data_IF_014283888094
#
_entry.id   IF_014283888094
#
_cell.length_a   1.000
_cell.length_b   1.000
_cell.length_c   1.000
_cell.angle_alpha   90.00
_cell.angle_beta   90.00
_cell.angle_gamma   90.00
#
_symmetry.space_group_name_H-M   'P 1'
#
loop_
_entity.id
_entity.type
_entity.pdbx_description
1 polymer ?
#
# COMPACT_ATOMS: atom_id res chain seq x y z
N UNK A 1 30.48 -4.22 -28.61
CA UNK A 1 30.90 -4.70 -26.92
C UNK A 1 29.36 -5.75 -26.92
N UNK A 2 29.59 -6.87 -26.94
CA UNK A 2 27.98 -7.50 -26.35
C UNK A 2 27.25 -6.68 -25.23
N UNK A 3 25.30 -7.03 -25.30
CA UNK A 3 24.91 -6.84 -24.33
C UNK A 3 25.38 -6.65 -23.07
N UNK A 4 25.26 -8.27 -22.74
CA UNK A 4 25.73 -8.35 -21.40
C UNK A 4 27.42 -8.03 -21.06
N UNK A 5 28.37 -7.80 -21.44
CA UNK A 5 29.53 -7.06 -21.42
C UNK A 5 29.30 -5.65 -20.90
N UNK A 6 28.61 -4.70 -21.25
CA UNK A 6 28.33 -3.63 -21.68
C UNK A 6 27.57 -3.15 -19.82
N UNK A 7 26.30 -4.73 -19.74
CA UNK A 7 25.79 -4.04 -18.59
C UNK A 7 26.93 -4.93 -17.05
N UNK A 8 27.37 -5.97 -17.37
CA UNK A 8 28.87 -6.27 -16.33
C UNK A 8 29.74 -4.48 -16.03
N UNK A 9 30.07 -3.82 -16.98
CA UNK A 9 30.83 -2.67 -17.00
C UNK A 9 29.59 -1.53 -16.11
N UNK A 10 28.88 -1.85 -16.18
CA UNK A 10 27.78 -0.49 -15.70
C UNK A 10 27.62 -1.02 -14.49
N UNK A 11 27.31 -2.48 -14.36
CA UNK A 11 26.76 -2.11 -12.64
C UNK A 11 26.88 -3.47 -12.16
N UNK A 12 28.64 -4.45 -12.59
CA UNK A 12 28.81 -6.05 -12.39
C UNK A 12 30.28 -5.20 -11.25
N UNK A 13 30.94 -6.22 -11.19
CA UNK A 13 31.73 -6.22 -9.80
C UNK A 13 32.91 -4.97 -10.22
N UNK A 14 33.37 -5.09 -11.59
CA UNK A 14 34.00 -4.18 -12.38
C UNK A 14 34.56 -2.43 -12.36
N UNK A 15 32.49 -2.11 -12.22
CA UNK A 15 32.25 -1.40 -12.17
C UNK A 15 32.60 0.11 -10.98
N UNK A 16 32.59 -1.03 -10.12
CA UNK A 16 32.93 -0.12 -7.95
C UNK A 16 31.48 0.39 -8.08
N UNK A 17 30.27 0.05 -9.17
CA UNK A 17 28.71 0.64 -8.11
C UNK A 17 28.47 -0.40 -7.25
N UNK A 18 27.71 0.71 -6.10
CA UNK A 18 27.45 0.10 -5.02
C UNK A 18 26.03 0.13 -5.01
N UNK A 19 24.89 -0.42 -4.80
CA UNK A 19 23.44 -0.23 -4.96
C UNK A 19 22.99 -0.16 -3.39
N UNK A 20 23.68 -0.07 -2.16
CA UNK A 20 23.82 0.40 -0.73
C UNK A 20 23.66 1.85 -0.48
N UNK A 21 24.48 2.09 -1.75
CA UNK A 21 24.80 3.82 -1.97
C UNK A 21 23.93 4.32 -2.85
N UNK A 22 23.16 5.45 -2.27
CA UNK A 22 22.27 5.98 -2.54
C UNK A 22 23.39 7.12 -4.04
N UNK A 23 22.31 7.29 -5.02
CA UNK A 23 23.08 8.19 -5.80
C UNK A 23 23.66 10.26 -4.87
N UNK A 24 24.78 10.55 -5.60
CA UNK A 24 25.01 11.92 -4.98
C UNK A 24 24.77 11.59 -3.53
N UNK A 25 26.10 10.51 -2.88
CA UNK A 25 26.22 10.11 -1.53
C UNK A 25 27.13 11.48 -0.83
N UNK A 26 26.15 11.87 0.06
CA UNK A 26 27.12 13.53 0.66
C UNK A 26 26.68 15.12 0.06
N UNK A 27 25.89 14.66 -1.24
CA UNK A 27 25.76 15.83 -1.70
C UNK A 27 24.44 16.10 -1.89
N UNK A 28 23.35 16.62 -2.77
CA UNK A 28 22.19 17.27 -2.41
C UNK A 28 20.81 15.59 -2.83
N UNK A 29 19.90 16.09 -1.44
CA UNK A 29 19.03 14.60 -1.90
C UNK A 29 18.56 14.17 -3.19
N UNK A 30 18.44 13.05 -3.18
CA UNK A 30 17.67 12.60 -4.55
C UNK A 30 16.35 12.78 -4.78
N UNK A 31 15.83 13.26 -5.81
CA UNK A 31 14.51 13.93 -6.14
C UNK A 31 13.69 12.76 -6.87
N UNK A 32 13.08 11.66 -6.51
CA UNK A 32 12.06 11.34 -7.14
C UNK A 32 10.29 11.36 -7.37
N UNK A 33 10.58 11.58 -8.81
CA UNK A 33 9.36 11.51 -9.15
C UNK A 33 8.20 10.88 -9.29
N UNK A 34 7.45 10.50 -8.69
CA UNK A 34 5.94 9.65 -8.71
C UNK A 34 5.03 9.93 -9.79
N UNK A 35 4.41 8.60 -10.15
CA UNK A 35 3.37 8.59 -11.26
C UNK A 35 2.77 7.45 -10.54
N UNK A 36 1.22 7.68 -10.87
CA UNK A 36 0.71 6.18 -10.27
C UNK A 36 -0.53 6.58 -11.35
N UNK A 37 -0.96 4.65 -12.11
CA UNK A 37 -1.70 4.42 -13.15
C UNK A 37 -2.47 3.41 -12.21
N UNK A 38 -4.24 3.89 -12.13
CA UNK A 38 -4.84 2.54 -11.48
C UNK A 38 -5.64 2.03 -12.36
N UNK A 39 -5.27 0.58 -12.37
CA UNK A 39 -5.55 -0.30 -13.04
C UNK A 39 -7.60 -0.76 -12.93
N UNK A 40 -7.15 -0.97 -11.46
CA UNK A 40 -8.77 -1.00 -10.86
C UNK A 40 -8.83 -0.76 -9.82
N UNK A 41 -9.83 -0.16 -9.18
CA UNK A 41 -10.18 0.14 -7.90
C UNK A 41 -11.36 -0.25 -7.54
N UNK A 42 -11.38 -0.77 -5.85
CA UNK A 42 -12.93 -1.24 -5.51
C UNK A 42 -13.06 -2.14 -4.31
N UNK A 43 -13.42 -2.80 -3.81
CA UNK A 43 -13.44 -3.57 -2.59
C UNK A 43 -13.67 -2.80 -1.52
N UNK A 44 -14.20 -1.44 -1.43
CA UNK A 44 -14.69 -0.94 -0.47
C UNK A 44 -15.48 -1.20 0.53
N UNK A 45 -15.15 -1.30 1.70
CA UNK A 45 -15.74 -2.31 2.76
C UNK A 45 -15.46 -1.13 3.76
N UNK A 46 -17.06 -1.21 4.38
CA UNK A 46 -17.05 -0.11 5.52
C UNK A 46 -16.98 -0.70 6.54
N UNK A 47 -16.90 -2.24 6.94
CA UNK A 47 -16.78 -2.89 7.95
C UNK A 47 -15.24 -2.58 8.64
N UNK A 48 -14.57 -2.90 7.61
CA UNK A 48 -13.19 -2.56 7.78
C UNK A 48 -12.52 -1.12 7.35
N UNK A 49 -13.11 -0.89 7.10
CA UNK A 49 -12.73 0.70 7.07
C UNK A 49 -11.55 0.56 6.02
N UNK A 50 -11.37 0.04 4.59
CA UNK A 50 -10.28 -0.14 3.82
C UNK A 50 -11.12 -0.07 2.19
N UNK A 51 -9.96 -0.08 1.82
CA UNK A 51 -10.31 -0.23 -0.24
C UNK A 51 -9.26 -0.82 -0.88
N UNK A 52 -9.11 -1.54 -2.00
CA UNK A 52 -8.37 -1.98 -2.74
C UNK A 52 -8.60 -1.97 -4.01
N UNK A 53 -7.14 -1.28 -4.26
CA UNK A 53 -6.81 -0.37 -5.13
C UNK A 53 -5.58 -2.03 -6.14
N UNK A 54 -5.18 -1.83 -7.40
CA UNK A 54 -4.23 -1.90 -8.13
C UNK A 54 -3.79 -0.75 -9.02
N UNK A 55 -2.64 -0.70 -8.82
CA UNK A 55 -1.64 0.28 -8.84
C UNK A 55 -0.42 -0.06 -10.01
N UNK A 56 -0.17 0.98 -11.29
CA UNK A 56 1.09 0.60 -11.48
C UNK A 56 2.27 1.90 -10.72
N UNK A 57 2.90 1.73 -10.04
CA UNK A 57 3.41 2.98 -9.40
C UNK A 57 4.99 3.19 -10.34
N UNK A 58 5.46 4.08 -10.92
CA UNK A 58 6.18 4.51 -11.54
C UNK A 58 7.12 5.72 -10.86
N UNK A 59 8.25 5.45 -10.20
CA UNK A 59 9.15 6.22 -10.24
C UNK A 59 10.85 6.41 -11.04
N UNK A 60 10.92 7.51 -11.27
CA UNK A 60 11.96 8.25 -11.62
C UNK A 60 13.04 9.01 -10.52
N UNK A 61 14.20 8.77 -11.07
CA UNK A 61 15.04 9.58 -10.53
C UNK A 61 16.69 9.77 -11.43
N UNK A 62 17.48 10.19 -10.68
CA UNK A 62 18.88 10.54 -12.19
C UNK A 62 20.40 9.66 -10.88
N UNK A 63 20.31 8.89 -11.42
CA UNK A 63 21.79 8.05 -10.61
C UNK A 63 23.03 8.28 -12.47
N UNK A 64 24.02 10.17 -11.71
CA UNK A 64 25.11 9.82 -12.80
C UNK A 64 26.14 8.64 -13.30
N UNK A 65 25.70 7.67 -12.10
CA UNK A 65 26.90 6.24 -12.16
C UNK A 65 26.15 5.45 -12.89
N UNK A 66 25.12 5.60 -13.85
CA UNK A 66 24.21 4.63 -14.64
C UNK A 66 24.68 5.41 -15.65
N UNK A 67 24.97 6.44 -16.31
CA UNK A 67 24.85 7.45 -17.59
C UNK A 67 25.80 6.61 -18.35
N UNK A 68 25.85 6.46 -19.28
CA UNK A 68 26.48 5.40 -20.58
C UNK A 68 26.77 6.44 -21.49
N UNK A 69 27.47 5.90 -22.60
CA UNK A 69 27.97 7.05 -24.08
C UNK A 69 27.96 5.65 -25.16
N UNK A 70 28.29 4.64 -25.07
CA UNK A 70 28.87 3.60 -25.95
C UNK A 70 27.95 3.30 -26.46
N UNK A 71 26.88 2.92 -26.11
CA UNK A 71 25.51 2.68 -26.76
C UNK A 71 24.51 3.59 -27.61
N UNK A 72 23.94 3.57 -28.89
CA UNK A 72 23.87 4.67 -29.28
C UNK A 72 22.22 5.12 -28.88
N UNK A 73 21.49 4.05 -28.57
CA UNK A 73 20.40 3.58 -28.23
C UNK A 73 19.95 4.74 -26.74
N UNK A 74 18.85 5.34 -26.77
CA UNK A 74 18.75 6.53 -25.57
C UNK A 74 18.21 6.17 -24.15
N UNK A 75 17.73 4.93 -24.32
CA UNK A 75 17.43 4.33 -23.39
C UNK A 75 17.56 2.40 -23.40
N UNK A 76 17.71 2.18 -22.71
CA UNK A 76 17.83 0.14 -22.36
C UNK A 76 16.91 -0.21 -21.39
N UNK A 77 15.74 -0.80 -21.84
CA UNK A 77 14.79 -1.90 -21.57
C UNK A 77 15.48 -2.83 -20.58
N UNK A 78 15.77 -3.03 -19.32
CA UNK A 78 16.67 -4.22 -18.73
C UNK A 78 15.32 -5.43 -18.10
N UNK A 79 16.38 -6.49 -17.83
CA UNK A 79 15.12 -7.45 -17.04
C UNK A 79 14.93 -7.01 -15.63
N UNK A 80 13.87 -6.92 -15.30
CA UNK A 80 13.67 -7.49 -13.56
C UNK A 80 14.64 -7.98 -12.78
N UNK A 81 15.39 -8.87 -13.02
CA UNK A 81 16.34 -9.55 -12.54
C UNK A 81 17.76 -8.32 -12.28
N UNK A 82 17.50 -7.53 -12.86
CA UNK A 82 18.85 -6.84 -12.22
C UNK A 82 18.65 -5.62 -11.55
N UNK A 83 17.09 -5.45 -11.10
CA UNK A 83 16.72 -4.50 -10.43
C UNK A 83 17.25 -4.59 -8.67
N UNK A 84 18.09 -6.32 -8.31
CA UNK A 84 18.59 -5.89 -7.10
C UNK A 84 19.89 -5.30 -7.66
N UNK A 85 20.56 -5.50 -8.27
CA UNK A 85 21.99 -5.27 -8.77
C UNK A 85 21.87 -3.24 -9.35
N UNK A 86 21.32 -2.81 -8.73
CA UNK A 86 20.67 -1.30 -8.60
C UNK A 86 20.44 -0.84 -7.39
N UNK A 87 20.51 0.67 -7.17
CA UNK A 87 19.77 1.13 -6.07
C UNK A 87 18.60 1.73 -6.17
N UNK A 88 17.43 1.49 -5.31
CA UNK A 88 16.44 1.92 -5.68
C UNK A 88 15.46 2.52 -4.39
N UNK A 89 14.94 3.78 -4.10
CA UNK A 89 14.04 4.26 -3.48
C UNK A 89 13.13 3.44 -2.60
N UNK A 90 13.42 3.64 -1.05
CA UNK A 90 12.67 3.02 -0.49
C UNK A 90 11.27 3.58 -0.28
N UNK A 91 10.40 3.65 -0.74
CA UNK A 91 8.82 3.69 -1.07
C UNK A 91 8.47 2.82 -0.42
N UNK A 92 7.33 3.28 1.21
CA UNK A 92 6.33 2.19 1.52
C UNK A 92 5.11 2.88 1.49
N UNK A 93 3.90 2.08 1.94
CA UNK A 93 2.59 2.84 2.00
C UNK A 93 2.46 3.02 3.42
N UNK A 94 2.36 4.53 3.58
CA UNK A 94 1.95 4.39 5.29
C UNK A 94 0.61 3.98 6.12
N UNK A 95 -0.36 3.75 5.28
CA UNK A 95 -1.69 3.65 5.20
C UNK A 95 -1.93 2.13 4.68
N UNK A 96 -1.53 1.38 4.73
CA UNK A 96 -1.18 0.01 3.94
C UNK A 96 -1.64 -0.99 5.39
N UNK A 97 -2.43 -1.72 5.14
CA UNK A 97 -3.03 -2.82 6.35
C UNK A 97 -2.63 -4.37 5.38
N UNK A 98 -2.30 -4.33 3.97
CA UNK A 98 -2.17 -5.41 3.00
C UNK A 98 -1.40 -4.94 1.87
N UNK A 99 -0.11 -5.16 1.37
CA UNK A 99 0.58 -5.18 0.15
C UNK A 99 0.31 -6.67 -0.24
N UNK A 100 0.48 -6.97 -1.94
CA UNK A 100 1.15 -7.81 -2.88
C UNK A 100 1.49 -7.51 -3.79
N UNK A 101 2.53 -8.30 -4.72
CA UNK A 101 3.24 -8.10 -5.70
C UNK A 101 2.19 -8.80 -6.91
N UNK A 102 2.44 -8.50 -7.78
CA UNK A 102 2.04 -9.63 -8.93
C UNK A 102 2.98 -10.66 -10.02
N UNK A 103 3.30 -11.47 -9.30
CA UNK A 103 4.09 -12.54 -9.66
C UNK A 103 3.99 -13.26 -10.66
N UNK A 104 2.53 -13.49 -11.08
CA UNK A 104 2.11 -14.12 -12.24
C UNK A 104 2.00 -13.34 -13.74
N UNK A 105 2.77 -14.06 -15.17
CA UNK A 105 3.32 -15.17 -14.90
C UNK A 105 4.95 -14.77 -14.95
N UNK A 106 4.90 -13.97 -14.58
CA UNK A 106 7.08 -12.73 -14.45
C UNK A 106 6.34 -11.56 -13.50
N UNK A 107 7.75 -11.82 -13.02
CA UNK A 107 7.49 -10.21 -12.40
C UNK A 107 7.21 -8.94 -13.07
N UNK A 108 6.07 -8.24 -12.44
CA UNK A 108 5.38 -7.03 -13.05
C UNK A 108 6.42 -6.13 -12.44
N UNK A 109 7.14 -5.97 -13.26
CA UNK A 109 8.21 -4.86 -13.00
C UNK A 109 8.74 -4.24 -14.36
N UNK A 110 9.31 -2.48 -14.47
CA UNK A 110 9.78 -2.63 -15.73
C UNK A 110 10.73 -1.22 -14.95
N UNK A 111 12.15 -1.82 -15.43
CA UNK A 111 13.42 -1.31 -15.54
C UNK A 111 14.04 -0.15 -17.07
N UNK A 112 13.86 0.70 -17.04
CA UNK A 112 14.44 1.83 -17.98
C UNK A 112 15.88 2.75 -18.14
N UNK A 113 16.57 2.54 -18.16
CA UNK A 113 17.58 3.62 -17.67
C UNK A 113 17.86 4.01 -18.79
N UNK A 114 18.21 5.87 -19.00
CA UNK A 114 18.13 6.69 -20.52
C UNK A 114 19.50 6.79 -20.21
N UNK A 115 20.06 7.32 -21.07
CA UNK A 115 21.49 7.53 -21.28
C UNK A 115 22.42 8.70 -20.79
N UNK A 116 20.98 9.87 -20.49
CA UNK A 116 21.81 10.92 -19.25
C UNK A 116 21.48 10.29 -17.72
N UNK A 117 21.38 8.93 -17.64
CA UNK A 117 21.48 8.28 -16.02
C UNK A 117 20.29 8.41 -15.27
N UNK A 118 18.98 8.68 -16.03
CA UNK A 118 17.85 8.76 -15.36
C UNK A 118 17.34 7.47 -15.62
N UNK A 119 16.59 6.50 -14.35
CA UNK A 119 15.78 5.68 -14.17
C UNK A 119 14.23 5.88 -14.29
N UNK A 120 13.89 4.93 -14.84
CA UNK A 120 12.39 4.81 -14.76
C UNK A 120 12.19 3.48 -14.33
N UNK A 121 11.59 3.52 -13.13
CA UNK A 121 11.21 2.28 -12.48
C UNK A 121 9.49 2.08 -12.42
N UNK A 122 9.15 1.05 -13.08
CA UNK A 122 7.55 0.70 -12.66
C UNK A 122 7.44 -0.99 -12.37
N UNK A 123 6.32 -1.12 -11.36
CA UNK A 123 6.04 -1.80 -10.82
C UNK A 123 4.67 -2.23 -10.13
N UNK A 124 3.70 -2.79 -10.83
CA UNK A 124 2.31 -3.30 -10.35
C UNK A 124 2.01 -4.09 -8.89
N UNK A 125 1.29 -3.61 -8.69
CA UNK A 125 1.14 -3.53 -6.61
C UNK A 125 -0.54 -3.89 -6.51
N UNK A 126 -1.11 -3.95 -5.96
CA UNK A 126 -2.08 -4.61 -5.56
C UNK A 126 -2.44 -4.38 -3.35
N UNK A 127 -3.11 -3.20 -3.37
CA UNK A 127 -2.45 -2.65 -2.16
C UNK A 127 -3.98 -2.39 -1.70
N UNK A 128 -4.14 -2.60 0.12
CA UNK A 128 -5.72 -3.11 0.56
C UNK A 128 -4.76 -1.67 1.56
N UNK A 129 -5.88 -0.55 1.56
CA UNK A 129 -5.25 0.83 2.08
C UNK A 129 -6.20 1.38 3.07
N UNK A 130 -6.08 1.58 4.28
CA UNK A 130 -6.97 2.24 5.44
C UNK A 130 -7.90 3.23 4.64
N UNK A 131 -8.78 4.13 4.86
CA UNK A 131 -9.73 4.80 4.59
C UNK A 131 -11.20 4.79 5.81
N UNK A 132 -10.21 5.63 7.27
CA UNK A 132 -11.22 6.13 7.63
C UNK A 132 -12.62 7.04 7.47
N UNK A 133 -13.80 6.36 7.27
CA UNK A 133 -15.03 6.94 6.73
C UNK A 133 -16.00 7.28 7.71
N UNK A 134 -16.54 8.84 6.97
CA UNK A 134 -17.67 9.71 7.59
C UNK A 134 -18.49 8.75 7.64
N UNK A 135 -19.93 8.12 8.38
CA UNK A 135 -20.63 7.38 7.82
C UNK A 135 -22.14 8.80 8.32
N UNK A 136 -21.92 9.17 9.14
CA UNK A 136 -23.40 10.58 9.07
C UNK A 136 -24.17 10.56 8.73
N UNK A 137 -24.20 10.95 7.34
CA UNK A 137 -25.07 11.23 5.99
C UNK A 137 -25.51 10.13 5.47
N UNK A 138 -25.14 8.43 5.86
CA UNK A 138 -25.22 7.37 5.06
C UNK A 138 -26.70 7.58 4.32
N UNK A 139 -27.42 6.72 3.38
CA UNK A 139 -25.88 6.44 2.21
C UNK A 139 -25.71 7.72 1.15
N UNK A 140 -26.17 8.95 1.72
CA UNK A 140 -25.85 10.57 1.22
C UNK A 140 -24.75 10.48 1.19
N UNK A 141 -23.94 9.84 1.38
CA UNK A 141 -22.22 10.47 2.22
C UNK A 141 -21.22 10.15 0.85
N UNK A 142 -20.28 11.39 1.13
CA UNK A 142 -18.86 11.11 0.21
C UNK A 142 -17.85 10.83 0.92
N UNK A 143 -16.83 10.12 0.53
CA UNK A 143 -16.25 9.77 1.73
C UNK A 143 -14.97 10.04 0.74
N UNK A 144 -13.66 10.71 1.09
CA UNK A 144 -12.27 10.64 1.40
C UNK A 144 -11.24 9.90 1.61
N UNK A 145 -10.77 9.06 0.46
CA UNK A 145 -9.98 7.84 0.90
C UNK A 145 -8.39 8.26 0.64
N UNK A 146 -7.62 8.34 1.01
CA UNK A 146 -6.27 8.89 0.60
C UNK A 146 -4.83 7.45 0.22
N UNK A 147 -3.77 8.15 0.03
CA UNK A 147 -3.16 6.80 -0.12
C UNK A 147 -1.54 7.31 -0.11
N UNK A 148 -0.94 7.22 0.83
CA UNK A 148 0.33 7.62 1.20
C UNK A 148 1.13 7.02 1.37
N UNK A 149 2.48 7.67 0.08
CA UNK A 149 3.44 6.93 -0.21
C UNK A 149 4.61 7.95 0.62
N UNK A 150 5.79 7.28 1.15
CA UNK A 150 6.09 7.35 2.03
C UNK A 150 7.70 7.15 1.90
N UNK A 151 8.55 7.83 2.30
CA UNK A 151 10.02 6.86 2.50
C UNK A 151 10.91 6.13 3.87
N UNK A 152 10.97 4.84 3.76
CA UNK A 152 10.88 3.89 5.06
C UNK A 152 12.06 4.41 6.05
N UNK A 153 11.59 4.65 7.58
CA UNK A 153 13.23 3.93 8.43
C UNK A 153 12.69 3.14 9.04
N UNK A 154 14.06 2.08 8.46
CA UNK A 154 14.43 0.66 9.00
C UNK A 154 14.58 0.51 11.13
N UNK A 155 13.76 1.27 11.69
CA UNK A 155 13.98 0.85 13.10
C UNK A 155 14.18 -0.23 13.74
N UNK A 156 14.60 -1.05 14.30
CA UNK A 156 14.82 -2.55 14.78
C UNK A 156 13.32 -2.43 15.62
N UNK A 157 12.29 -2.39 15.01
CA UNK A 157 10.65 -2.55 15.36
C UNK A 157 9.93 -2.18 14.39
N UNK A 158 9.77 -1.32 13.55
CA UNK A 158 8.98 -0.77 12.22
C UNK A 158 9.22 -1.43 11.04
N UNK A 159 7.93 -2.47 11.19
CA UNK A 159 7.94 -3.17 9.80
C UNK A 159 7.71 -2.62 8.38
N UNK A 160 9.26 -1.76 7.63
CA UNK A 160 9.62 -2.07 6.50
C UNK A 160 9.31 -3.07 5.55
N UNK A 161 8.81 -4.41 5.88
CA UNK A 161 8.47 -5.34 5.57
C UNK A 161 7.39 -6.25 5.55
N UNK A 162 6.57 -5.81 4.35
CA UNK A 162 5.45 -6.38 4.44
C UNK A 162 5.60 -7.37 2.99
N UNK A 163 7.46 -8.00 3.29
CA UNK A 163 7.60 -9.03 2.47
C UNK A 163 8.91 -9.94 3.28
N UNK A 164 8.81 -11.51 3.56
CA UNK A 164 9.82 -12.03 4.07
C UNK A 164 11.24 -11.67 3.24
N UNK A 165 12.23 -11.09 3.81
CA UNK A 165 13.85 -11.26 2.70
C UNK A 165 13.88 -12.44 2.95
N UNK A 166 14.44 -13.71 1.86
CA UNK A 166 14.95 -14.58 2.11
C UNK A 166 16.28 -14.20 2.87
N UNK A 167 16.53 -15.14 3.72
CA UNK A 167 17.87 -15.22 4.15
C UNK A 167 19.29 -15.66 3.61
N UNK A 168 20.40 -14.54 3.36
CA UNK A 168 21.23 -14.90 2.73
C UNK A 168 21.87 -16.45 2.90
N UNK A 169 22.02 -17.47 2.02
CA UNK A 169 22.85 -18.60 1.67
C UNK A 169 23.85 -18.29 2.52
N UNK A 170 24.39 -17.59 2.84
CA UNK A 170 25.72 -17.40 3.43
C UNK A 170 26.03 -17.82 4.75
N UNK A 171 24.63 -17.16 5.50
CA UNK A 171 24.50 -17.32 6.87
C UNK A 171 23.87 -18.85 7.99
N UNK A 172 23.83 -19.57 6.76
CA UNK A 172 23.36 -21.23 7.22
C UNK A 172 24.50 -21.40 7.49
N UNK A 173 25.15 -22.01 8.83
CA UNK A 173 26.29 -23.26 8.98
C UNK A 173 25.93 -24.60 8.30
N UNK A 174 26.58 -25.09 7.24
CA UNK A 174 26.79 -26.19 6.98
C UNK A 174 27.35 -27.62 8.02
N UNK A 175 26.64 -27.39 9.56
CA UNK A 175 26.68 -28.63 10.28
C UNK A 175 25.62 -29.29 10.74
N UNK A 176 24.96 -30.35 10.50
CA UNK A 176 24.36 -31.22 10.62
C UNK A 176 24.06 -31.09 12.04
N UNK A 177 23.36 -30.54 12.67
CA UNK A 177 23.17 -31.23 13.91
C UNK A 177 21.70 -31.43 14.03
N UNK A 178 20.84 -32.48 14.75
CA UNK A 178 19.65 -32.63 14.54
C UNK A 178 19.28 -31.70 15.93
N UNK A 179 18.36 -31.03 15.75
CA UNK A 179 17.85 -29.73 17.07
C UNK A 179 16.18 -30.66 17.21
N UNK A 180 15.68 -31.83 18.56
CA UNK A 180 14.86 -31.63 18.89
C UNK A 180 14.17 -30.22 19.73
N UNK A 181 13.21 -29.89 18.68
CA UNK A 181 12.91 -28.65 19.35
C UNK A 181 11.51 -28.89 20.45
N UNK A 182 11.66 -28.28 21.90
CA UNK A 182 10.91 -28.23 22.80
C UNK A 182 11.07 -26.90 23.23
N UNK A 183 9.70 -26.10 23.22
CA UNK A 183 9.26 -24.88 23.18
C UNK A 183 9.32 -24.54 24.95
N UNK A 184 10.10 -23.27 25.33
CA UNK A 184 9.89 -22.82 26.81
C UNK A 184 10.33 -21.33 26.50
N UNK A 185 9.40 -21.14 27.10
CA UNK A 185 9.31 -19.47 27.65
C UNK A 185 10.41 -18.30 27.58
N UNK A 186 10.40 -17.43 26.90
CA UNK A 186 10.68 -16.45 27.18
C UNK A 186 12.04 -15.68 27.87
N UNK A 187 13.10 -14.97 27.40
CA UNK A 187 13.99 -14.67 28.12
C UNK A 187 15.16 -15.22 28.36
N UNK A 188 16.51 -15.14 28.11
CA UNK A 188 17.99 -15.54 28.53
C UNK A 188 18.22 -16.58 27.47
N UNK A 189 19.34 -16.96 26.89
CA UNK A 189 20.22 -17.68 26.29
C UNK A 189 21.41 -17.71 27.10
N UNK A 190 21.45 -18.98 27.27
CA UNK A 190 21.76 -19.29 28.12
C UNK A 190 22.80 -20.52 27.41
N UNK A 191 24.63 -20.68 26.85
CA UNK A 191 24.88 -21.46 26.41
C UNK A 191 26.17 -22.72 26.95
N UNK A 192 26.23 -23.24 27.42
CA UNK A 192 27.27 -24.32 27.83
C UNK A 192 27.47 -24.93 26.96
N UNK A 193 28.49 -24.89 26.36
CA UNK A 193 29.36 -25.54 25.01
C UNK A 193 30.79 -26.01 26.17
N UNK A 194 30.52 -26.99 26.70
CA UNK A 194 31.66 -27.38 27.62
C UNK A 194 32.93 -28.00 26.71
N UNK A 195 34.21 -27.58 26.13
CA UNK A 195 35.55 -27.73 26.15
C UNK A 195 36.43 -26.14 26.00
N UNK A 196 37.44 -26.08 26.67
CA UNK A 196 38.68 -25.34 25.79
C UNK A 196 38.70 -24.98 24.99
N UNK A 197 37.94 -23.71 24.22
CA UNK A 197 39.09 -23.23 22.62
C UNK A 197 38.30 -21.22 23.40
N UNK A 198 39.93 -21.03 24.02
CA UNK A 198 39.74 -19.46 24.35
C UNK A 198 39.63 -18.56 22.62
N UNK A 199 38.21 -18.22 22.17
CA UNK A 199 38.18 -17.40 21.03
C UNK A 199 38.45 -15.47 21.22
N UNK A 200 40.26 -15.49 21.20
CA UNK A 200 40.73 -13.92 21.39
C UNK A 200 39.59 -13.50 20.09
N UNK A 201 38.31 -12.41 20.41
CA UNK A 201 37.44 -11.59 19.70
C UNK A 201 38.56 -10.51 18.86
N UNK A 202 39.22 -10.38 17.93
CA UNK A 202 39.68 -8.86 17.47
C UNK A 202 39.10 -7.79 17.89
N UNK A 203 39.17 -6.52 18.35
CA UNK A 203 38.87 -5.35 18.37
C UNK A 203 37.23 -5.19 17.86
N UNK A 204 36.21 -4.49 18.43
CA UNK A 204 35.45 -3.93 17.68
C UNK A 204 35.56 -2.86 16.96
N UNK A 205 36.11 -3.43 15.74
CA UNK A 205 35.64 -2.35 14.57
C UNK A 205 34.54 -1.72 14.34
N UNK A 206 33.97 -0.14 14.58
CA UNK A 206 33.09 0.33 14.62
C UNK A 206 32.41 0.10 12.98
N UNK A 207 31.83 -0.96 12.97
CA UNK A 207 30.94 -1.00 12.42
C UNK A 207 29.95 0.22 12.12
N UNK A 208 30.55 0.90 10.85
CA UNK A 208 29.60 1.98 10.33
C UNK A 208 27.80 1.15 9.60
N UNK A 209 26.92 1.36 11.33
CA UNK A 209 26.12 0.95 10.54
C UNK A 209 25.18 2.28 10.07
N UNK A 210 25.23 2.64 8.85
CA UNK A 210 24.84 4.06 8.78
C UNK A 210 23.29 4.34 9.44
N UNK A 211 22.12 5.13 9.60
CA UNK A 211 21.20 5.30 9.99
C UNK A 211 20.51 4.36 9.15
N UNK A 212 19.59 3.83 9.39
CA UNK A 212 18.98 2.65 8.24
C UNK A 212 17.50 3.53 8.05
N UNK A 213 17.44 4.43 6.90
CA UNK A 213 16.05 4.81 6.90
C UNK A 213 16.53 6.75 5.48
N UNK A 214 16.14 6.86 4.76
CA UNK A 214 16.27 8.06 4.00
C UNK A 214 15.80 9.82 4.55
N UNK A 215 16.62 10.55 5.26
CA UNK A 215 15.80 11.52 5.52
C UNK A 215 15.43 12.34 4.18
N UNK A 216 14.68 13.88 4.34
CA UNK A 216 14.68 14.53 3.92
C UNK A 216 15.56 15.45 3.48
N UNK A 217 16.82 15.03 4.10
CA UNK A 217 18.20 15.59 3.39
C UNK A 217 18.97 14.64 2.49
N UNK A 218 18.40 13.49 2.16
CA UNK A 218 18.96 12.45 1.35
C UNK A 218 17.72 12.02 0.38
N UNK A 219 16.55 11.87 0.02
CA UNK A 219 15.52 11.58 -0.55
C UNK A 219 14.43 12.69 0.18
N UNK A 220 13.84 13.48 -1.45
CA UNK A 220 12.57 13.90 -1.60
C UNK A 220 11.38 13.39 -2.68
N UNK A 221 10.41 13.09 -2.41
CA UNK A 221 9.66 12.70 -3.38
C UNK A 221 8.29 13.66 -4.05
N UNK A 222 8.61 13.71 -5.02
CA UNK A 222 7.39 14.91 -5.90
C UNK A 222 6.65 14.37 -7.05
N UNK A 223 5.47 14.66 -6.67
CA UNK A 223 4.05 14.28 -8.13
C UNK A 223 4.70 14.87 -8.96
N UNK A 224 5.08 14.08 -10.40
CA UNK A 224 4.95 14.35 -11.67
C UNK A 224 4.06 15.50 -11.94
N UNK A 225 4.54 16.89 -12.24
CA UNK A 225 4.18 17.62 -12.72
C UNK A 225 3.50 18.24 -14.55
N UNK A 226 4.05 17.38 -15.68
CA UNK A 226 4.22 17.92 -16.74
C UNK A 226 2.91 17.07 -17.43
N UNK A 227 2.46 15.89 -16.73
CA UNK A 227 0.88 15.34 -16.89
C UNK A 227 0.41 14.64 -15.63
N UNK A 228 -0.86 14.46 -16.31
CA UNK A 228 -1.59 13.51 -14.70
C UNK A 228 -0.68 12.68 -13.81
N UNK A 229 -0.50 13.23 -12.35
CA UNK A 229 0.47 12.18 -11.94
C UNK A 229 -0.32 11.06 -11.53
N UNK A 230 -1.70 11.12 -11.28
CA UNK A 230 -2.42 9.85 -10.74
C UNK A 230 -3.56 9.62 -12.28
N UNK A 231 -3.64 8.54 -13.48
CA UNK A 231 -4.24 8.26 -14.48
C UNK A 231 -4.75 6.84 -13.52
N UNK A 232 -5.32 7.20 -14.38
CA UNK A 232 -7.11 5.95 -14.41
C UNK A 232 -7.78 5.14 -15.53
N UNK A 233 -7.61 4.20 -15.36
CA UNK A 233 -7.90 3.07 -16.57
C UNK A 233 -8.99 3.58 -17.15
N UNK A 234 -9.86 3.77 -18.59
CA UNK A 234 -10.66 4.00 -19.14
C UNK A 234 -11.80 2.85 -19.13
N UNK A 235 -12.73 3.19 -18.89
CA UNK A 235 -13.53 2.70 -18.42
C UNK A 235 -14.40 2.01 -16.78
N UNK A 236 -12.94 2.47 -16.04
CA UNK A 236 -12.86 1.85 -14.45
C UNK A 236 -13.91 2.27 -13.93
N UNK A 237 -15.01 1.55 -13.30
CA UNK A 237 -16.58 1.80 -12.95
C UNK A 237 -16.62 1.33 -11.59
N UNK A 238 -16.84 1.52 -10.78
CA UNK A 238 -17.39 0.71 -9.36
C UNK A 238 -18.48 0.83 -9.20
N UNK A 239 -19.25 -0.39 -8.52
CA UNK A 239 -20.78 -1.01 -8.26
C UNK A 239 -21.39 0.13 -6.64
N UNK A 240 -20.72 0.80 -6.01
CA UNK A 240 -21.35 0.74 -5.33
C UNK A 240 -21.14 2.98 -5.31
N UNK A 241 -20.13 3.18 -5.53
CA UNK A 241 -18.92 4.35 -5.48
C UNK A 241 -19.53 4.56 -7.03
N UNK A 242 -18.96 6.10 -7.15
CA UNK A 242 -18.55 7.31 -8.61
C UNK A 242 -17.20 7.69 -7.64
N UNK A 243 -16.41 7.18 -8.68
CA UNK A 243 -15.00 8.19 -8.15
C UNK A 243 -14.90 9.33 -8.63
N UNK A 244 -14.76 10.84 -8.40
CA UNK A 244 -14.67 11.84 -8.65
C UNK A 244 -13.43 12.15 -9.51
N UNK A 245 -13.40 12.69 -10.40
CA UNK A 245 -12.50 13.09 -11.82
C UNK A 245 -11.44 13.85 -10.94
N UNK A 246 -11.43 15.27 -10.04
CA UNK A 246 -10.84 15.91 -9.31
C UNK A 246 -10.36 14.79 -8.26
N UNK A 247 -8.59 15.15 -8.16
CA UNK A 247 -8.32 14.28 -7.20
C UNK A 247 -7.06 15.09 -6.58
N UNK A 248 -7.22 15.18 -5.01
CA UNK A 248 -6.14 16.15 -4.25
C UNK A 248 -5.08 15.93 -4.23
N UNK A 249 -3.70 16.37 -4.91
CA UNK A 249 -2.15 16.13 -4.65
C UNK A 249 -1.67 16.88 -3.23
N UNK A 250 -1.14 16.40 -2.36
CA UNK A 250 -0.69 16.80 -1.24
C UNK A 250 0.84 16.34 -0.96
N UNK A 251 1.34 17.25 0.06
CA UNK A 251 2.32 16.75 0.91
C UNK A 251 1.81 16.19 2.08
N UNK A 252 2.25 14.84 3.08
CA UNK A 252 2.11 14.87 4.22
C UNK A 252 3.32 14.50 5.06
N UNK A 253 4.33 15.15 4.81
CA UNK A 253 5.46 14.93 5.28
C UNK A 253 5.84 14.63 7.12
N UNK A 254 6.34 13.41 7.28
CA UNK A 254 6.44 13.62 8.57
C UNK A 254 7.13 14.11 9.57
N UNK A 255 7.07 13.71 10.76
CA UNK A 255 7.81 14.10 12.04
C UNK A 255 8.30 13.40 12.98
N UNK A 256 9.05 12.25 12.97
CA UNK A 256 9.59 11.71 13.87
C UNK A 256 10.37 12.20 14.80
N UNK A 257 11.03 11.57 16.07
CA UNK A 257 11.79 11.72 16.90
C UNK A 257 13.65 12.03 16.37
N UNK A 258 13.89 10.94 14.92
CA UNK A 258 14.47 10.02 14.34
C UNK A 258 14.95 11.25 13.35
N UNK A 259 13.86 12.21 12.86
CA UNK A 259 14.35 12.94 11.40
C UNK A 259 12.57 13.06 11.05
N UNK A 260 13.02 13.91 9.67
CA UNK A 260 11.76 14.39 8.69
C UNK A 260 12.02 13.88 7.45
N UNK A 261 11.28 13.24 7.19
CA UNK A 261 10.69 12.05 6.12
C UNK A 261 9.69 12.55 5.28
N UNK A 262 10.15 12.27 3.57
CA UNK A 262 9.22 12.54 2.82
C UNK A 262 8.18 11.96 2.67
N UNK A 263 7.27 12.22 2.61
CA UNK A 263 5.49 11.94 2.58
C UNK A 263 4.93 12.70 1.05
N UNK A 264 4.31 12.13 -0.09
CA UNK A 264 3.25 12.40 -0.75
C UNK A 264 2.02 12.09 -0.39
N UNK A 265 1.09 12.64 -0.57
CA UNK A 265 -0.44 11.80 -0.82
C UNK A 265 -1.43 12.36 -1.87
N UNK A 266 -2.49 11.04 -2.18
CA UNK A 266 -3.32 11.45 -3.33
C UNK A 266 -4.85 11.59 -2.41
N UNK A 267 -5.28 12.33 -2.63
CA UNK A 267 -7.10 11.87 -2.23
C UNK A 267 -8.32 11.58 -2.86
N UNK A 268 -8.99 10.42 -3.06
CA UNK A 268 -9.89 9.82 -3.77
C UNK A 268 -10.88 10.62 -2.95
N UNK A 269 -12.01 10.97 -3.58
CA UNK A 269 -13.26 11.39 -3.23
C UNK A 269 -14.59 10.11 -3.96
N UNK A 270 -14.61 9.96 -3.35
CA UNK A 270 -15.77 8.34 -3.95
C UNK A 270 -17.38 9.13 -3.01
N UNK A 271 -18.07 8.89 -4.37
CA UNK A 271 -19.45 9.35 -3.95
C UNK A 271 -20.94 8.50 -3.82
N UNK A 272 -21.38 8.08 -2.55
CA UNK A 272 -22.27 7.14 -3.04
C UNK A 272 -23.04 6.54 -3.95
N UNK A 273 -23.57 5.95 -4.19
CA UNK A 273 -24.73 5.48 -5.52
C UNK A 273 -25.77 5.26 -4.92
N UNK A 274 -26.82 5.72 -4.79
CA UNK A 274 -28.08 5.78 -4.01
C UNK A 274 -29.10 4.92 -4.53
N UNK A 275 -28.69 4.37 -5.60
CA UNK A 275 -29.69 3.67 -6.65
C UNK A 275 -30.57 1.88 -5.56
N UNK A 276 -29.17 1.40 -5.12
CA UNK A 276 -29.33 0.32 -4.34
C UNK A 276 -30.48 0.86 -3.07
N UNK A 277 -29.72 1.51 -2.21
CA UNK A 277 -30.75 1.91 -1.00
C UNK A 277 -32.13 2.51 -1.16
N UNK A 278 -32.27 3.05 -2.70
CA UNK A 278 -33.71 3.56 -2.60
C UNK A 278 -34.60 2.32 -2.61
N UNK A 279 -34.29 1.32 -4.13
CA UNK A 279 -34.87 -0.02 -3.76
C UNK A 279 -34.98 -0.98 -2.80
N UNK A 280 -33.67 -1.25 -2.04
CA UNK A 280 -33.89 -2.31 -1.28
C UNK A 280 -34.49 -1.95 0.67
N UNK A 281 -34.17 -0.16 0.80
CA UNK A 281 -34.65 0.31 1.77
C UNK A 281 -35.31 1.47 1.55
N UNK A 282 -35.33 2.44 1.16
CA UNK A 282 -36.38 3.13 1.15
C UNK A 282 -38.15 3.12 0.54
N UNK A 283 -37.87 2.47 -0.28
CA UNK A 283 -38.78 1.71 -0.97
C UNK A 283 -40.03 0.67 -0.33
N UNK A 284 -39.17 -0.49 0.24
CA UNK A 284 -39.77 -1.18 1.09
C UNK A 284 -40.87 -0.46 2.32
N UNK A 285 -40.06 0.40 2.74
CA UNK A 285 -40.08 1.13 3.86
C UNK A 285 -41.29 1.98 4.33
N UNK A 286 -41.41 2.74 3.12
CA UNK A 286 -42.84 3.47 2.38
C UNK A 286 -43.69 2.58 2.25
N UNK A 287 -43.70 1.80 1.77
CA UNK A 287 -44.81 0.70 1.74
C UNK A 287 -45.06 0.17 2.95
N UNK A 288 -44.47 -0.43 4.05
CA UNK A 288 -44.63 -0.80 5.05
C UNK A 288 -45.41 0.53 5.76
N UNK A 289 -44.87 1.74 5.75
CA UNK A 289 -46.28 2.82 6.47
C UNK A 289 -47.25 2.37 5.72
N UNK A 290 -47.18 2.46 4.46
CA UNK A 290 -48.63 2.66 3.63
C UNK A 290 -49.42 1.03 4.01
N UNK A 291 -48.80 -0.02 4.00
CA UNK A 291 -49.53 -1.01 4.80
C UNK A 291 -50.30 -0.34 5.99
N UNK A 292 -49.58 0.22 6.94
CA UNK A 292 -49.89 0.49 8.11
C UNK A 292 -50.97 1.40 8.36
N UNK A 293 -51.10 2.23 7.52
CA UNK A 293 -52.80 2.93 7.53
C UNK A 293 -53.79 2.26 6.58
N UNK A 294 -53.41 1.68 5.67
CA UNK A 294 -54.47 0.10 5.58
C UNK A 294 -55.50 -0.04 6.95
N UNK A 295 -55.18 0.08 8.39
CA UNK A 295 -55.72 -0.38 9.22
C UNK A 295 -56.85 0.53 10.09
N UNK A 296 -56.67 2.14 9.06
CA UNK A 296 -58.13 2.74 9.20
C UNK A 296 -59.11 2.62 8.79
N UNK A 297 -58.82 1.58 7.56
CA UNK A 297 -60.17 1.84 6.88
C UNK A 297 -61.05 0.26 7.18
N UNK A 298 -60.57 -0.51 7.89
CA UNK A 298 -60.88 -1.64 8.80
C UNK A 298 -61.88 -1.74 9.73
N UNK A 299 -63.25 -1.84 9.59
CA UNK A 299 -63.89 -1.90 10.86
C UNK A 299 -63.41 -1.91 12.18
N UNK A 300 -64.10 -1.66 13.12
CA UNK A 300 -63.33 -1.30 14.52
C UNK A 300 -63.86 -2.46 15.08
N UNK A 301 -64.76 -3.29 14.85
CA UNK A 301 -65.20 -4.47 15.37
C UNK A 301 -64.55 -6.28 14.83
N UNK A 302 -63.30 -5.84 13.88
CA UNK A 302 -62.74 -6.52 13.49
C UNK A 302 -61.28 -6.61 14.32
N UNK A 303 -61.42 -6.00 15.30
CA UNK A 303 -60.46 -6.40 16.47
C UNK A 303 -58.73 -7.34 16.04
N UNK A 304 -59.17 -8.47 15.98
CA UNK A 304 -58.20 -8.93 15.66
C UNK A 304 -56.76 -8.82 14.17
N UNK A 305 -57.85 -8.72 13.36
CA UNK A 305 -57.09 -8.01 12.18
C UNK A 305 -56.22 -6.99 12.15
N UNK A 306 -56.77 -5.78 12.86
CA UNK A 306 -56.27 -4.35 13.60
C UNK A 306 -54.79 -4.98 13.91
N UNK A 307 -55.17 -5.26 15.51
CA UNK A 307 -53.99 -5.82 15.96
C UNK A 307 -52.45 -6.88 15.07
N UNK A 308 -53.07 -7.47 14.49
CA UNK A 308 -51.99 -8.63 13.77
C UNK A 308 -51.28 -7.15 12.78
N UNK A 309 -52.47 -6.33 11.71
CA UNK A 309 -51.46 -6.26 10.92
C UNK A 309 -50.36 -4.71 11.99
N UNK A 310 -51.20 -4.45 12.86
CA UNK A 310 -50.40 -3.55 13.87
C UNK A 310 -48.96 -4.37 14.03
N UNK A 311 -49.13 -5.19 14.79
CA UNK A 311 -47.77 -5.93 15.39
C UNK A 311 -46.80 -6.34 14.32
N UNK A 312 -47.28 -6.95 12.96
CA UNK A 312 -46.66 -7.16 12.39
C UNK A 312 -45.52 -6.46 10.83
N UNK A 313 -46.53 -5.14 10.86
CA UNK A 313 -45.62 -3.52 10.36
C UNK A 313 -45.03 -3.36 11.57
N UNK A 314 -45.04 -3.50 12.61
CA UNK A 314 -43.96 -2.94 13.53
C UNK A 314 -43.04 -3.97 13.72
N UNK A 315 -43.26 -5.44 13.84
CA UNK A 315 -42.16 -6.35 13.79
C UNK A 315 -41.28 -6.40 11.98
N UNK A 316 -42.04 -6.11 11.07
CA UNK A 316 -40.97 -5.92 10.10
C UNK A 316 -40.04 -4.99 10.12
N UNK A 317 -41.01 -3.58 10.32
CA UNK A 317 -40.00 -2.60 10.70
C UNK A 317 -38.52 -2.57 11.43
N UNK A 318 -38.50 -3.41 12.61
CA UNK A 318 -38.18 -3.52 13.48
C UNK A 318 -36.56 -4.76 13.11
N UNK A 319 -37.33 -5.74 12.31
CA UNK A 319 -36.17 -6.06 11.16
C UNK A 319 -35.99 -5.76 10.38
N UNK A 320 -36.44 -4.57 9.99
CA UNK A 320 -35.81 -4.11 8.42
C UNK A 320 -34.59 -3.11 9.22
N UNK A 321 -34.85 -2.12 10.01
CA UNK A 321 -34.07 -1.28 10.64
C UNK A 321 -32.60 -2.31 11.22
N UNK A 322 -32.77 -3.40 11.79
CA UNK A 322 -31.73 -4.52 12.39
C UNK A 322 -30.58 -4.70 10.75
N UNK A 323 -31.62 -5.15 9.81
CA UNK A 323 -30.98 -5.70 8.85
C UNK A 323 -30.39 -4.44 7.80
N UNK A 324 -30.31 -3.06 8.05
CA UNK A 324 -29.76 -2.01 7.47
C UNK A 324 -28.74 -1.60 8.12
N UNK A 325 -28.32 -2.15 9.25
CA UNK A 325 -27.14 -1.99 9.64
C UNK A 325 -25.61 -3.00 9.52
N UNK A 326 -26.28 -4.14 9.01
CA UNK A 326 -25.42 -5.27 9.53
C UNK A 326 -24.38 -5.62 8.76
N UNK A 327 -24.75 -4.59 7.41
CA UNK A 327 -22.99 -4.38 6.68
C UNK A 327 -21.95 -3.40 6.97
N UNK A 328 -22.74 -2.65 8.15
CA UNK A 328 -22.18 -0.99 8.71
C UNK A 328 -20.86 -1.34 9.80
N UNK A 329 -19.98 -0.72 10.12
CA UNK A 329 -19.42 -0.92 11.54
C UNK A 329 -20.09 -0.53 12.74
N UNK A 330 -20.09 -1.36 13.62
CA UNK A 330 -20.45 -0.48 14.89
C UNK A 330 -19.88 0.70 15.48
N UNK A 331 -20.66 1.54 14.80
CA UNK A 331 -20.23 3.17 15.52
C UNK A 331 -21.29 3.70 16.18
N UNK A 332 -20.84 4.51 17.04
CA UNK A 332 -21.32 5.47 18.47
C UNK A 332 -21.64 6.58 17.72
N UNK A 333 -22.97 6.65 17.30
CA UNK A 333 -23.75 8.16 17.27
C UNK A 333 -22.97 8.94 18.14
#
# INVERSE_FOLDING_TARGET
>A
MSPSDFLDKLMGRTSGYDARIRPNFKGPPVNVTCNIFINSFGSVTETTMDYRVNVFLRQQWNDPRLAYREYPDDSLDLDPSMLDSIWKPDLFFANEKGASFHEVTTDNKLLRIFKNGNVLYSIRLTLILSCPMDLKNFPMDIQTCTMQLESCEYLRGSNCTSSPQPIPSHLIPSAGISLLLREVSRKEWSFRVGMNVVFVLPHPMPYFIPPVGYTMNDLIFEWLEEQEAVQVAEGLTLPQFILRDEKDLGYCTKYYNTGKFTCIEVKFHLERQMGYYLIQMYIPSLLIVILSWVSFWINMDAAPARVGLGITTVLTMTTQSAGSRASLPKVSA
#
